data_IF_936876915624
#
_entry.id   IF_936876915624
#
_cell.length_a   1.000
_cell.length_b   1.000
_cell.length_c   1.000
_cell.angle_alpha   90.00
_cell.angle_beta   90.00
_cell.angle_gamma   90.00
#
_symmetry.space_group_name_H-M   'P 1'
#
loop_
_entity.id
_entity.type
_entity.pdbx_description
1 polymer ?
#
# COMPACT_ATOMS: atom_id res chain seq x y z
N UNK A 1 -19.44 0.16 7.79
CA UNK A 1 -17.98 -0.06 7.37
C UNK A 1 -17.32 1.46 6.78
N UNK A 2 -16.44 2.14 6.77
CA UNK A 2 -15.69 2.06 6.70
C UNK A 2 -14.86 2.81 5.29
N UNK A 3 -14.31 3.30 4.62
CA UNK A 3 -13.86 3.32 2.87
C UNK A 3 -12.84 4.19 3.20
N UNK A 4 -11.31 3.34 2.69
CA UNK A 4 -9.94 3.59 3.15
C UNK A 4 -9.31 3.36 1.85
N UNK A 5 -8.63 4.23 1.49
CA UNK A 5 -7.30 3.92 0.34
C UNK A 5 -5.81 4.04 1.21
N UNK A 6 -5.42 3.22 0.80
CA UNK A 6 -3.93 2.79 1.23
C UNK A 6 -3.20 3.13 -0.09
N UNK A 7 -1.98 4.06 0.01
CA UNK A 7 -1.63 4.39 -0.90
C UNK A 7 -0.24 3.65 -0.82
N UNK A 8 0.96 3.01 -1.35
CA UNK A 8 1.80 2.00 -1.28
C UNK A 8 2.38 2.28 -2.34
N UNK A 9 4.25 2.68 -2.03
CA UNK A 9 5.13 3.05 -2.91
C UNK A 9 6.12 2.08 -2.49
N UNK A 10 6.29 1.06 -3.82
CA UNK A 10 6.87 0.04 -3.55
C UNK A 10 8.70 0.36 -4.90
N UNK A 11 9.73 -0.15 -3.87
CA UNK A 11 10.97 0.10 -4.06
C UNK A 11 10.85 -0.37 -6.03
N UNK A 12 11.32 0.96 -7.14
CA UNK A 12 11.49 0.07 -8.59
C UNK A 12 12.75 -0.31 -8.95
N UNK A 13 13.26 -0.86 -7.79
CA UNK A 13 14.32 -1.93 -8.23
C UNK A 13 14.20 -3.10 -7.99
N UNK A 14 13.08 -3.81 -7.58
CA UNK A 14 12.90 -5.17 -7.12
C UNK A 14 12.16 -5.40 -8.82
N UNK A 15 12.37 -6.88 -8.68
CA UNK A 15 11.67 -8.17 -9.82
C UNK A 15 10.41 -7.24 -9.73
N UNK A 16 9.47 -7.59 -11.11
CA UNK A 16 8.16 -7.87 -11.24
C UNK A 16 7.30 -8.94 -10.49
N UNK A 17 7.98 -10.03 -10.16
CA UNK A 17 7.74 -10.90 -8.46
C UNK A 17 7.42 -10.59 -7.61
N UNK A 18 8.78 -9.52 -7.14
CA UNK A 18 8.78 -9.01 -5.80
C UNK A 18 7.98 -8.12 -5.79
N UNK A 19 7.60 -7.45 -6.68
CA UNK A 19 6.20 -6.20 -6.42
C UNK A 19 5.17 -6.64 -6.39
N UNK A 20 4.43 -7.91 -7.13
CA UNK A 20 3.14 -8.24 -7.34
C UNK A 20 3.25 -9.16 -5.70
N UNK A 21 4.19 -9.54 -5.11
CA UNK A 21 4.38 -9.98 -3.44
C UNK A 21 3.99 -9.24 -2.97
N UNK A 22 4.46 -8.21 -2.83
CA UNK A 22 4.66 -6.97 -1.86
C UNK A 22 3.26 -6.41 -2.20
N UNK A 23 2.79 -6.40 -3.10
CA UNK A 23 0.96 -6.30 -3.23
C UNK A 23 0.13 -7.07 -2.80
N UNK A 24 0.20 -8.25 -3.17
CA UNK A 24 -0.31 -9.33 -2.51
C UNK A 24 -0.22 -9.48 -0.47
N UNK A 25 0.67 -9.48 -0.46
CA UNK A 25 1.18 -9.52 0.94
C UNK A 25 0.01 -8.36 1.26
N UNK A 26 0.28 -6.96 1.46
CA UNK A 26 -0.60 -5.90 1.86
C UNK A 26 -2.29 -6.15 1.48
N UNK A 27 -2.20 -6.58 0.40
CA UNK A 27 -4.00 -7.33 0.68
C UNK A 27 -3.98 -8.12 1.50
N UNK A 28 -3.35 -9.00 1.62
CA UNK A 28 -3.24 -10.24 2.36
C UNK A 28 -3.43 -9.46 4.70
N UNK A 29 -2.65 -8.66 4.92
CA UNK A 29 -2.57 -8.08 6.08
C UNK A 29 -4.21 -7.32 5.87
N UNK A 30 -4.27 -6.35 4.88
CA UNK A 30 -5.75 -5.44 5.29
C UNK A 30 -7.10 -6.91 5.10
N UNK A 31 -6.74 -7.93 4.57
CA UNK A 31 -7.95 -9.12 4.79
C UNK A 31 -7.92 -9.76 6.58
N UNK A 32 -6.74 -9.77 6.94
CA UNK A 32 -6.07 -10.38 7.88
C UNK A 32 -7.16 -9.78 9.55
N UNK A 33 -7.09 -8.15 9.42
CA UNK A 33 -7.17 -7.64 10.15
C UNK A 33 -9.13 -7.06 10.29
N UNK A 34 -9.53 -7.77 8.94
CA UNK A 34 -11.01 -7.99 8.64
C UNK A 34 -11.55 -6.65 8.02
N UNK A 35 -10.86 -6.42 7.06
CA UNK A 35 -10.53 -5.66 5.59
C UNK A 35 -11.51 -6.17 4.59
N UNK A 36 -12.11 -5.40 3.69
CA UNK A 36 -12.78 -5.95 2.26
C UNK A 36 -11.86 -5.32 1.45
N UNK A 37 -10.63 -5.82 0.42
CA UNK A 37 -10.38 -5.05 -0.30
C UNK A 37 -11.41 -4.98 -1.67
N UNK A 38 -12.18 -4.11 -2.28
CA UNK A 38 -12.79 -3.88 -2.83
C UNK A 38 -12.08 -3.25 -4.71
N UNK A 39 -10.83 -2.62 -4.41
CA UNK A 39 -9.85 -2.44 -5.69
C UNK A 39 -8.34 -2.26 -5.28
N UNK A 40 -7.94 -3.03 -6.62
CA UNK A 40 -5.93 -2.42 -6.44
C UNK A 40 -6.00 -1.75 -8.00
N UNK A 41 -5.60 -0.54 -7.48
CA UNK A 41 -5.18 0.18 -8.73
C UNK A 41 -3.47 0.60 -8.69
N UNK A 42 -3.16 0.08 -10.25
CA UNK A 42 -1.64 -0.18 -10.52
C UNK A 42 -1.24 1.36 -10.92
N UNK A 43 -1.06 1.99 -10.54
CA UNK A 43 -0.20 3.85 -10.85
C UNK A 43 0.77 3.75 -11.54
N UNK A 44 1.48 2.50 -11.84
CA UNK A 44 2.98 2.42 -12.58
C UNK A 44 4.22 2.99 -11.75
N UNK A 45 5.10 3.03 -12.80
CA UNK A 45 6.36 3.52 -11.58
C UNK A 45 6.21 5.31 -12.01
N UNK A 46 6.95 5.87 -10.68
CA UNK A 46 5.93 7.39 -10.90
C UNK A 46 7.94 7.90 -10.05
N UNK A 47 8.00 9.21 -10.32
CA UNK A 47 9.10 9.85 -10.09
C UNK A 47 8.72 10.26 -8.48
N UNK A 48 9.36 10.20 -7.90
CA UNK A 48 9.45 10.29 -6.20
C UNK A 48 9.35 12.23 -6.40
N UNK A 49 8.86 13.06 -5.43
CA UNK A 49 9.03 14.17 -5.00
C UNK A 49 9.86 14.59 -4.70
N UNK A 50 10.61 13.47 -3.75
CA UNK A 50 12.37 13.69 -2.84
C UNK A 50 12.77 12.29 -2.88
N UNK A 51 13.74 12.18 -3.22
CA UNK A 51 14.18 10.86 -2.72
C UNK A 51 14.29 10.19 -1.35
N UNK A 52 14.11 8.96 -1.36
CA UNK A 52 13.63 8.13 -0.34
C UNK A 52 14.85 6.64 -0.11
N UNK A 53 15.58 6.47 0.51
CA UNK A 53 16.39 5.54 0.67
C UNK A 53 17.53 5.30 -0.63
N UNK A 54 17.54 6.96 -1.73
CA UNK A 54 18.41 6.87 -2.51
C UNK A 54 17.69 6.01 -3.92
N UNK A 55 16.40 5.75 -3.39
CA UNK A 55 15.10 6.10 -4.46
C UNK A 55 14.68 7.15 -5.97
N UNK A 56 14.75 7.11 -6.58
CA UNK A 56 14.42 8.64 -7.35
C UNK A 56 12.88 8.26 -7.87
N UNK A 57 12.42 6.74 -7.97
CA UNK A 57 11.17 6.92 -8.32
C UNK A 57 10.77 5.45 -7.80
N UNK A 58 9.17 5.09 -7.67
CA UNK A 58 9.02 3.95 -6.94
C UNK A 58 7.40 3.60 -7.84
N UNK A 59 7.00 2.39 -8.00
CA UNK A 59 5.83 1.90 -7.96
C UNK A 59 4.52 2.34 -7.08
N UNK A 60 3.89 2.88 -7.65
CA UNK A 60 2.53 3.31 -6.97
C UNK A 60 0.98 2.64 -7.20
N UNK A 61 0.86 2.23 -5.88
CA UNK A 61 -0.35 1.10 -6.09
C UNK A 61 -1.79 1.97 -5.35
N UNK A 62 -2.91 1.87 -5.53
CA UNK A 62 -4.14 2.67 -4.61
C UNK A 62 -5.02 1.34 -4.39
N UNK A 63 -4.91 1.06 -2.70
CA UNK A 63 -5.40 -0.12 -2.65
C UNK A 63 -7.10 0.12 -1.91
N UNK A 64 -7.48 0.22 -2.63
CA UNK A 64 -9.27 0.14 -1.82
C UNK A 64 -9.45 -0.48 -0.93
N UNK A 65 -10.11 -0.22 0.15
CA UNK A 65 -10.64 -1.58 0.94
C UNK A 65 -11.84 -0.77 1.79
N UNK A 66 -12.93 -1.72 2.13
CA UNK A 66 -13.50 -1.19 3.46
C UNK A 66 -13.28 -1.87 4.91
N UNK A 67 -13.10 -1.70 6.21
CA UNK A 67 -13.12 -1.82 7.03
C UNK A 67 -13.82 -0.68 8.23
N UNK A 68 -13.69 -1.38 9.20
CA UNK A 68 -14.07 -0.58 10.81
C UNK A 68 -12.81 0.46 11.00
N UNK A 69 -12.95 1.23 11.56
CA UNK A 69 -12.03 2.66 12.10
C UNK A 69 -10.74 2.19 12.33
N UNK A 70 -10.47 1.23 13.73
CA UNK A 70 -9.11 0.25 14.16
C UNK A 70 -8.44 -0.50 13.11
N UNK A 71 -8.71 -0.64 12.04
CA UNK A 71 -8.25 -1.58 11.04
C UNK A 71 -6.80 -0.59 10.39
N UNK A 72 -7.53 0.54 10.13
CA UNK A 72 -5.73 1.16 8.58
C UNK A 72 -4.99 1.20 9.88
N UNK A 73 -5.29 1.57 11.27
CA UNK A 73 -3.92 1.67 12.16
C UNK A 73 -3.06 0.11 12.25
N UNK A 74 -3.83 -1.00 11.89
CA UNK A 74 -2.96 -2.13 12.21
C UNK A 74 -2.73 -2.42 11.09
N UNK A 75 -3.67 -2.01 9.77
CA UNK A 75 -2.43 -2.40 8.88
C UNK A 75 -1.43 -1.49 8.59
N UNK A 76 -1.26 -0.18 8.68
CA UNK A 76 0.10 0.25 8.98
C UNK A 76 1.06 0.12 9.59
N UNK A 77 0.79 -0.46 10.67
CA UNK A 77 2.11 -1.48 11.73
C UNK A 77 2.51 -2.22 10.71
N UNK A 78 1.85 -2.98 10.16
CA UNK A 78 2.34 -4.33 9.39
C UNK A 78 3.03 -4.02 7.92
N UNK A 79 2.58 -2.45 7.39
CA UNK A 79 3.54 -2.84 6.10
C UNK A 79 4.35 -1.63 6.23
N UNK A 80 4.59 -1.01 7.68
CA UNK A 80 5.69 -0.39 7.99
C UNK A 80 7.00 -1.35 8.24
N UNK A 81 6.89 -2.71 8.25
CA UNK A 81 8.35 -3.65 8.20
C UNK A 81 8.35 -4.10 6.71
N UNK A 82 8.07 -3.88 5.96
CA UNK A 82 7.62 -4.25 4.55
C UNK A 82 9.14 -3.85 4.28
N UNK A 83 9.87 -4.38 3.35
CA UNK A 83 11.22 -4.50 2.72
C UNK A 83 11.29 -3.75 1.76
N UNK A 84 10.40 -3.91 1.39
CA UNK A 84 10.22 -3.59 -0.40
C UNK A 84 9.28 -2.37 0.09
N UNK A 85 9.08 -1.71 0.51
CA UNK A 85 7.95 -0.67 1.03
C UNK A 85 8.53 0.70 1.05
N UNK A 86 8.63 1.51 0.02
CA UNK A 86 9.29 3.12 0.35
C UNK A 86 8.85 3.80 1.40
N UNK A 87 7.09 3.72 1.24
CA UNK A 87 6.54 4.84 1.96
C UNK A 87 4.93 4.10 2.16
N UNK A 88 3.70 4.41 2.79
CA UNK A 88 2.59 4.07 2.95
C UNK A 88 1.85 5.37 3.23
N UNK A 89 0.45 5.35 2.90
CA UNK A 89 -0.37 6.01 3.86
C UNK A 89 -1.84 5.53 3.80
N UNK A 90 -2.74 5.60 4.32
CA UNK A 90 -3.61 5.19 4.70
C UNK A 90 -4.81 5.85 4.83
N UNK A 91 -5.68 6.28 4.31
CA UNK A 91 -6.82 7.49 4.17
C UNK A 91 -8.07 7.13 3.87
N UNK A 92 -8.85 8.13 4.61
CA UNK A 92 -10.37 7.20 4.81
C UNK A 92 -10.86 8.35 3.65
N UNK A 93 -11.59 7.60 2.95
CA UNK A 93 -12.72 8.49 1.54
C UNK A 93 -13.92 8.39 2.47
N UNK A 94 -14.02 9.89 2.13
CA UNK A 94 -15.92 10.28 2.30
C UNK A 94 -16.45 9.95 0.99
N UNK A 95 -17.77 9.62 1.25
CA UNK A 95 -18.24 9.84 0.05
C UNK A 95 -18.98 11.09 -0.29
#
# INVERSE_FOLDING_TARGET
MNKYELTLVVNAKIEDDERAAAVEKAKEIITRFGGTVTEVEDAGKKRLAYEIQKMKEGFYYFIHFEAESTVPAEVEQRIRIMDNVLRYLCVKQEA
#
